data_IF_413024871533
#
_entry.id   IF_413024871533
#
_cell.length_a   1.000
_cell.length_b   1.000
_cell.length_c   1.000
_cell.angle_alpha   90.00
_cell.angle_beta   90.00
_cell.angle_gamma   90.00
#
_symmetry.space_group_name_H-M   'P 1'
#
loop_
_entity.id
_entity.type
_entity.pdbx_description
1 polymer ?
#
# COMPACT_ATOMS: atom_id res chain seq x y z
N UNK A 1 -8.34 16.10 33.93
CA UNK A 1 -8.76 15.20 32.79
C UNK A 1 -8.89 16.00 31.14
N UNK A 2 -7.40 14.67 30.84
CA UNK A 2 -7.11 15.28 29.37
C UNK A 2 -7.87 14.56 28.52
N UNK A 3 -9.11 15.35 27.36
CA UNK A 3 -9.57 14.54 26.41
C UNK A 3 -9.65 16.24 25.73
N UNK A 4 -8.29 15.99 24.56
CA UNK A 4 -8.95 16.98 23.15
C UNK A 4 -8.19 16.00 22.04
N UNK A 5 -8.87 15.00 21.68
CA UNK A 5 -8.68 14.33 20.66
C UNK A 5 -9.56 15.08 19.42
N UNK A 6 -8.38 15.68 18.36
CA UNK A 6 -9.15 15.97 17.84
C UNK A 6 -8.21 17.28 16.59
N UNK A 7 -7.10 16.03 15.71
CA UNK A 7 -6.46 16.48 14.46
C UNK A 7 -7.07 15.28 13.53
N UNK A 8 -8.18 16.14 13.15
CA UNK A 8 -8.48 16.38 11.19
C UNK A 8 -7.82 17.20 10.57
N UNK A 9 -7.44 16.53 9.54
CA UNK A 9 -7.22 16.69 8.36
C UNK A 9 -6.13 16.68 7.57
N UNK A 10 -6.42 15.63 6.60
CA UNK A 10 -5.99 15.36 5.22
C UNK A 10 -6.61 14.40 4.72
N UNK A 11 -7.33 14.64 3.08
CA UNK A 11 -7.62 13.66 2.05
C UNK A 11 -6.98 12.29 2.17
N UNK A 12 -7.63 11.03 2.78
CA UNK A 12 -7.12 10.03 3.07
C UNK A 12 -6.58 9.49 1.81
N UNK A 13 -5.01 9.33 1.89
CA UNK A 13 -4.26 8.95 0.59
C UNK A 13 -4.26 7.43 0.81
N UNK A 14 -5.39 6.89 1.32
CA UNK A 14 -5.67 5.04 1.28
C UNK A 14 -6.76 4.74 1.23
N UNK A 15 -7.12 4.08 0.16
CA UNK A 15 -8.28 3.61 0.21
C UNK A 15 -8.57 2.21 1.39
N UNK A 16 -9.92 2.82 1.81
CA UNK A 16 -10.01 1.62 2.45
C UNK A 16 -10.73 0.13 1.83
N UNK A 17 -10.52 -1.20 2.00
CA UNK A 17 -10.94 -2.21 1.63
C UNK A 17 -11.15 -3.34 2.88
N UNK A 18 -12.08 -4.17 2.96
CA UNK A 18 -12.42 -5.27 3.46
C UNK A 18 -11.66 -6.76 3.17
N UNK A 19 -11.91 -6.63 1.92
CA UNK A 19 -11.11 -7.87 1.34
C UNK A 19 -9.93 -7.29 -0.07
N UNK A 20 -8.61 -7.35 -0.15
CA UNK A 20 -8.02 -6.75 -1.20
C UNK A 20 -8.28 -7.65 -2.57
N UNK A 21 -8.52 -8.85 -2.51
CA UNK A 21 -9.00 -9.61 -3.38
C UNK A 21 -10.27 -9.62 -4.13
N UNK A 22 -11.10 -8.89 -3.79
CA UNK A 22 -12.48 -7.93 -4.66
C UNK A 22 -11.83 -6.76 -5.61
N UNK A 23 -10.62 -6.39 -5.44
CA UNK A 23 -10.37 -5.33 -6.33
C UNK A 23 -8.70 -5.93 -7.37
N UNK A 24 -8.60 -7.01 -6.72
CA UNK A 24 -6.96 -7.28 -7.28
C UNK A 24 -7.34 -9.24 -7.40
N UNK A 25 -7.15 -9.43 -8.72
CA UNK A 25 -6.77 -10.57 -8.46
C UNK A 25 -5.39 -11.31 -8.92
N UNK A 26 -4.90 -12.05 -7.70
CA UNK A 26 -3.51 -12.24 -7.35
C UNK A 26 -3.00 -13.23 -8.20
N UNK A 27 -1.44 -13.50 -8.57
CA UNK A 27 -0.87 -14.62 -9.58
C UNK A 27 0.03 -14.78 -8.40
N UNK A 28 1.26 -14.17 -9.21
CA UNK A 28 2.56 -15.41 -8.93
C UNK A 28 3.51 -14.21 -7.83
N UNK A 29 4.19 -14.87 -7.04
CA UNK A 29 4.86 -14.15 -5.82
C UNK A 29 5.84 -13.26 -6.53
N UNK A 30 6.61 -12.51 -6.87
CA UNK A 30 7.56 -11.69 -7.71
C UNK A 30 9.00 -11.20 -6.24
N UNK A 31 8.29 -11.32 -4.94
CA UNK A 31 9.64 -11.06 -4.40
C UNK A 31 8.99 -11.11 -2.72
N UNK A 32 9.50 -11.87 -1.68
CA UNK A 32 9.48 -11.89 -0.48
C UNK A 32 10.88 -10.93 0.46
N UNK A 33 9.83 -10.10 1.04
CA UNK A 33 10.86 -9.26 2.07
C UNK A 33 10.94 -9.79 3.66
N UNK A 34 11.61 -9.06 4.29
CA UNK A 34 11.61 -9.69 5.91
C UNK A 34 10.42 -8.94 6.42
N UNK A 35 9.74 -8.04 5.72
CA UNK A 35 8.44 -7.83 6.41
C UNK A 35 6.97 -7.75 5.35
N UNK A 36 7.33 -7.96 3.95
CA UNK A 36 6.09 -7.81 3.04
C UNK A 36 6.62 -8.77 1.80
N UNK A 37 5.63 -9.07 1.09
CA UNK A 37 5.48 -10.09 0.26
C UNK A 37 5.02 -9.08 -1.42
N UNK A 38 5.49 -9.47 -2.18
CA UNK A 38 5.61 -8.74 -3.53
C UNK A 38 4.33 -9.71 -4.32
N UNK A 39 3.42 -9.57 -4.82
CA UNK A 39 2.96 -10.18 -5.53
C UNK A 39 2.47 -9.57 -7.01
N UNK A 40 2.53 -9.91 -8.01
CA UNK A 40 1.63 -9.87 -9.69
C UNK A 40 0.26 -9.80 -8.93
N UNK A 41 -0.90 -8.76 -9.42
CA UNK A 41 -1.87 -8.99 -9.79
C UNK A 41 -2.26 -8.69 -10.90
N UNK A 42 -3.09 -8.75 -10.74
CA UNK A 42 -4.06 -7.72 -12.37
C UNK A 42 -5.47 -7.15 -11.50
N UNK A 43 -6.12 -6.18 -11.93
CA UNK A 43 -6.48 -5.13 -11.24
C UNK A 43 -8.06 -5.54 -12.11
N UNK A 44 -9.00 -5.87 -11.46
CA UNK A 44 -10.41 -6.74 -11.98
C UNK A 44 -10.74 -5.62 -12.61
N UNK A 45 -11.67 -4.66 -12.68
CA UNK A 45 -11.88 -3.39 -12.91
C UNK A 45 -11.27 -2.88 -14.56
N UNK A 46 -9.91 -2.80 -14.09
CA UNK A 46 -9.35 -1.82 -15.88
C UNK A 46 -8.51 -3.41 -16.08
N UNK A 47 -8.09 -4.44 -15.63
CA UNK A 47 -7.74 -5.40 -16.60
C UNK A 47 -6.04 -4.85 -16.38
N UNK A 48 -5.23 -4.17 -15.88
CA UNK A 48 -3.79 -3.80 -16.14
C UNK A 48 -2.88 -4.54 -14.52
N UNK A 49 -1.98 -5.25 -15.42
CA UNK A 49 -0.98 -5.93 -14.87
C UNK A 49 -0.21 -5.18 -13.61
N UNK A 50 -0.27 -4.92 -12.36
CA UNK A 50 0.77 -4.19 -10.85
C UNK A 50 1.11 -5.51 -10.26
N UNK A 51 2.28 -4.31 -9.83
CA UNK A 51 2.74 -5.52 -8.27
C UNK A 51 2.37 -5.15 -7.04
N UNK A 52 1.80 -5.48 -5.93
CA UNK A 52 1.38 -5.48 -4.91
C UNK A 52 2.18 -5.86 -3.82
N UNK A 53 2.55 -4.71 -3.31
CA UNK A 53 3.18 -4.92 -1.75
C UNK A 53 2.49 -4.99 -0.83
N UNK A 54 2.17 -6.32 -0.28
CA UNK A 54 1.20 -6.72 0.63
C UNK A 54 2.57 -6.48 2.35
N UNK A 55 2.06 -5.87 3.21
CA UNK A 55 2.31 -5.39 4.41
C UNK A 55 1.87 -5.72 5.87
N UNK A 56 2.10 -6.33 6.80
CA UNK A 56 1.01 -6.61 7.65
C UNK A 56 1.32 -5.33 8.54
N UNK A 57 0.01 -5.08 9.31
CA UNK A 57 0.29 -3.83 10.25
C UNK A 57 0.85 -4.27 11.24
N UNK A 58 0.36 -5.32 11.78
CA UNK A 58 1.67 -5.98 13.05
C UNK A 58 3.24 -5.61 12.88
N UNK A 59 3.62 -5.38 11.37
CA UNK A 59 4.90 -5.73 11.28
C UNK A 59 4.82 -3.85 11.29
N UNK A 60 4.20 -3.07 11.09
CA UNK A 60 3.90 -1.62 11.33
C UNK A 60 4.40 -0.70 12.40
N UNK A 61 4.02 -1.52 13.56
CA UNK A 61 3.98 -1.24 14.77
C UNK A 61 5.13 -0.79 15.35
N UNK A 62 5.21 0.47 15.85
CA UNK A 62 7.08 1.24 16.28
C UNK A 62 7.54 1.95 14.65
N UNK A 63 6.98 1.36 13.18
CA UNK A 63 7.64 1.91 12.41
C UNK A 63 6.45 2.50 11.33
N UNK A 64 5.82 2.75 11.89
CA UNK A 64 4.64 3.73 11.13
C UNK A 64 5.27 5.03 10.48
N UNK A 65 6.47 5.37 11.26
CA UNK A 65 7.24 7.29 10.62
C UNK A 65 8.00 6.24 9.31
N UNK A 66 8.59 5.14 9.05
CA UNK A 66 8.90 4.85 8.00
C UNK A 66 8.23 4.32 6.92
N UNK A 67 7.50 3.98 6.91
CA UNK A 67 6.24 3.66 6.26
C UNK A 67 5.63 4.73 5.53
N UNK A 68 5.32 5.82 6.79
CA UNK A 68 5.31 7.45 5.92
C UNK A 68 6.04 7.79 4.89
N UNK A 69 7.06 7.68 5.46
CA UNK A 69 8.69 8.58 4.52
C UNK A 69 8.29 7.28 3.41
N UNK A 70 8.58 5.95 3.27
CA UNK A 70 8.69 5.06 2.33
C UNK A 70 7.90 5.62 1.29
N UNK A 71 6.30 5.59 1.86
CA UNK A 71 5.03 6.42 0.78
C UNK A 71 5.53 8.07 0.74
N UNK A 72 6.00 8.98 1.19
CA UNK A 72 6.19 9.98 0.58
C UNK A 72 6.86 10.24 -0.25
N UNK A 73 8.06 9.43 -0.15
CA UNK A 73 9.31 9.37 -1.26
C UNK A 73 8.89 8.83 -2.73
N UNK A 74 7.78 7.74 -2.85
CA UNK A 74 7.18 7.02 -4.02
C UNK A 74 6.37 7.91 -4.07
N UNK A 75 5.85 8.82 -3.69
CA UNK A 75 4.58 9.78 -4.38
C UNK A 75 5.48 10.95 -4.92
N UNK A 76 6.61 11.35 -4.49
CA UNK A 76 7.21 12.55 -5.12
C UNK A 76 7.90 12.02 -6.26
N UNK A 77 7.76 10.74 -6.52
CA UNK A 77 9.19 10.12 -7.72
C UNK A 77 8.13 9.61 -8.86
N UNK A 78 7.90 10.46 -9.96
CA UNK A 78 7.23 10.16 -11.22
C UNK A 78 8.79 10.20 -12.19
N UNK A 79 9.49 9.23 -12.52
CA UNK A 79 10.50 8.81 -13.42
C UNK A 79 10.52 7.51 -13.90
N UNK A 80 11.11 7.76 -15.31
CA UNK A 80 10.90 6.56 -16.23
C UNK A 80 11.49 4.85 -16.09
N UNK A 81 12.92 5.15 -15.27
CA UNK A 81 13.68 4.34 -14.30
C UNK A 81 12.82 4.41 -13.30
N UNK A 82 12.07 4.24 -12.51
CA UNK A 82 11.68 4.06 -11.06
C UNK A 82 10.54 3.73 -11.01
N UNK A 83 10.17 2.78 -10.79
CA UNK A 83 8.60 2.10 -10.07
C UNK A 83 7.69 3.35 -9.65
N UNK A 84 6.77 3.49 -9.85
CA UNK A 84 5.58 4.38 -9.82
C UNK A 84 4.75 3.80 -8.62
N UNK A 85 4.78 4.62 -7.66
CA UNK A 85 3.39 3.89 -6.80
C UNK A 85 1.69 4.65 -7.54
N UNK A 86 0.86 3.60 -7.62
CA UNK A 86 -0.02 4.28 -8.52
C UNK A 86 -0.91 4.27 -7.68
N UNK A 87 -1.60 3.89 -6.24
CA UNK A 87 -2.32 3.08 -5.24
C UNK A 87 -1.68 3.07 -4.28
N UNK A 88 -2.51 3.24 -3.13
CA UNK A 88 -2.58 2.58 -1.51
C UNK A 88 -3.74 1.87 -1.27
N UNK A 89 -3.65 0.83 -1.04
CA UNK A 89 -5.27 0.19 -0.21
C UNK A 89 -4.99 0.00 1.17
N UNK A 90 -5.78 -0.01 2.25
CA UNK A 90 -5.92 -0.31 3.65
C UNK A 90 -6.95 -1.43 3.73
N UNK A 91 -6.74 -2.48 4.56
CA UNK A 91 -7.94 -3.55 5.15
C UNK A 91 -7.21 -3.55 6.41
N UNK A 92 -8.46 -4.18 7.52
CA UNK A 92 -8.10 -4.02 8.53
C UNK A 92 -6.36 -4.73 9.62
N UNK A 93 -5.83 -5.75 8.68
CA UNK A 93 -4.31 -6.14 8.63
C UNK A 93 -3.65 -5.77 8.16
N UNK A 94 -3.53 -5.72 6.99
CA UNK A 94 -2.75 -5.40 5.74
C UNK A 94 -3.03 -3.99 5.21
N UNK A 95 -1.70 -3.19 4.69
CA UNK A 95 -1.35 -2.12 3.57
C UNK A 95 -0.89 -3.09 2.89
N UNK A 96 -1.52 -2.50 1.98
CA UNK A 96 -1.07 -2.82 0.04
C UNK A 96 -0.77 -1.43 -0.56
N UNK A 97 0.51 -1.52 -1.04
CA UNK A 97 1.18 -0.57 -1.89
C UNK A 97 0.92 -1.00 -3.85
N UNK A 98 0.35 -0.45 -4.38
CA UNK A 98 -0.50 -0.29 -5.83
C UNK A 98 0.88 0.16 -6.36
N UNK A 99 2.15 -0.84 -7.33
CA UNK A 99 2.99 -0.48 -7.57
C UNK A 99 2.68 -0.44 -9.70
N UNK A 100 3.24 0.04 -10.37
CA UNK A 100 3.96 -0.10 -11.50
C UNK A 100 4.53 -1.29 -11.77
N UNK A 101 4.34 -2.57 -12.47
CA UNK A 101 4.61 -3.90 -13.35
C UNK A 101 5.93 -3.26 -14.25
#
# INVERSE_FOLDING_TARGET
MASENGESGGGSWKKNVDDIKKVFEFKEVLGTGAFSEVVMAREKTTGKMVAVKCIPKKALKGKETSIENEIAVLRKIKHENIVALEDIYESPNHLYLIMQL
#
